data_IF_915390400385
#
_entry.id   IF_915390400385
#
_cell.length_a   1.000
_cell.length_b   1.000
_cell.length_c   1.000
_cell.angle_alpha   90.00
_cell.angle_beta   90.00
_cell.angle_gamma   90.00
#
_symmetry.space_group_name_H-M   'P 1'
#
loop_
_entity.id
_entity.type
_entity.pdbx_description
1 polymer ?
#
# COMPACT_ATOMS: atom_id res chain seq x y z
N UNK A 1 -15.80 -13.02 -10.75
CA UNK A 1 -14.38 -13.81 -10.14
C UNK A 1 -14.14 -13.14 -8.62
N UNK A 2 -14.69 -13.88 -7.31
CA UNK A 2 -14.68 -13.12 -6.42
C UNK A 2 -13.22 -13.01 -5.88
N UNK A 3 -12.30 -11.81 -5.80
CA UNK A 3 -10.94 -11.29 -5.09
C UNK A 3 -10.77 -11.91 -3.48
N UNK A 4 -10.15 -12.97 -3.68
CA UNK A 4 -9.61 -13.41 -2.40
C UNK A 4 -9.02 -12.22 -1.26
N UNK A 5 -9.26 -11.78 -0.21
CA UNK A 5 -7.85 -10.82 0.24
C UNK A 5 -7.13 -11.30 0.18
N UNK A 6 -6.24 -10.18 0.35
CA UNK A 6 -4.69 -10.08 0.09
C UNK A 6 -4.22 -11.05 2.00
N UNK A 7 -3.24 -11.90 1.88
CA UNK A 7 -2.80 -12.84 3.16
C UNK A 7 -2.68 -11.73 4.13
N UNK A 8 -2.61 -11.59 5.70
CA UNK A 8 -2.07 -10.86 6.96
C UNK A 8 -0.27 -11.52 6.37
N UNK A 9 0.23 -10.46 7.01
CA UNK A 9 1.70 -10.50 6.57
C UNK A 9 1.91 -12.05 7.71
N UNK A 10 1.38 -12.27 8.40
CA UNK A 10 1.65 -13.67 9.19
C UNK A 10 1.48 -15.17 8.59
N UNK A 11 0.23 -14.99 7.96
CA UNK A 11 -0.39 -15.91 6.93
C UNK A 11 0.98 -15.73 5.50
N UNK A 12 1.32 -14.85 4.98
CA UNK A 12 2.04 -14.47 3.92
C UNK A 12 3.51 -15.13 4.50
N UNK A 13 4.03 -15.03 5.86
CA UNK A 13 5.34 -15.78 6.31
C UNK A 13 5.01 -17.18 6.40
N UNK A 14 4.36 -17.13 6.71
CA UNK A 14 4.14 -19.15 7.12
C UNK A 14 4.40 -19.76 5.90
N UNK A 15 3.55 -18.81 5.11
CA UNK A 15 3.54 -19.51 3.33
C UNK A 15 5.20 -19.47 3.25
N UNK A 16 5.44 -18.53 2.78
CA UNK A 16 6.93 -18.28 2.26
C UNK A 16 8.06 -18.94 2.71
N UNK A 17 7.89 -19.21 3.84
CA UNK A 17 8.52 -20.56 5.04
C UNK A 17 8.23 -21.81 4.76
N UNK A 18 7.25 -22.18 4.14
CA UNK A 18 7.10 -23.45 3.89
C UNK A 18 7.48 -23.33 2.01
N UNK A 19 7.63 -22.62 1.71
CA UNK A 19 8.19 -22.67 0.12
C UNK A 19 6.92 -22.13 -0.72
N UNK A 20 5.85 -21.88 -0.47
CA UNK A 20 4.96 -21.62 -0.91
C UNK A 20 4.36 -19.54 -1.00
N UNK A 21 3.89 -19.44 -1.79
CA UNK A 21 3.38 -17.98 -2.09
C UNK A 21 4.68 -16.91 -1.69
N UNK A 22 6.16 -17.02 -2.41
CA UNK A 22 6.49 -15.69 -3.14
C UNK A 22 6.10 -14.26 -3.25
N UNK A 23 5.34 -14.76 -3.97
CA UNK A 23 4.64 -13.67 -4.85
C UNK A 23 3.59 -12.65 -3.81
N UNK A 24 3.44 -13.46 -2.68
CA UNK A 24 2.26 -12.88 -1.67
C UNK A 24 3.18 -11.46 -0.87
N UNK A 25 4.14 -10.94 -1.05
CA UNK A 25 4.63 -9.93 -0.68
C UNK A 25 5.23 -8.86 -2.20
N UNK A 26 4.99 -9.64 -3.27
CA UNK A 26 5.19 -8.48 -4.39
C UNK A 26 4.21 -7.01 -4.15
N UNK A 27 4.87 -6.35 -4.70
CA UNK A 27 4.13 -4.76 -4.21
C UNK A 27 2.39 -4.89 -4.76
N UNK A 28 1.31 -4.18 -3.44
CA UNK A 28 0.55 -4.25 -3.50
C UNK A 28 -0.34 -5.86 -2.80
N UNK A 29 0.68 -6.20 -2.40
CA UNK A 29 -0.33 -7.57 -1.46
C UNK A 29 0.30 -7.20 0.11
N UNK A 30 0.93 -8.17 0.74
CA UNK A 30 1.08 -8.16 2.24
C UNK A 30 2.57 -7.72 1.95
N UNK A 31 2.55 -6.79 3.56
CA UNK A 31 3.53 -5.97 3.82
C UNK A 31 5.07 -6.43 4.42
N UNK A 32 5.84 -6.46 3.48
CA UNK A 32 6.61 -7.25 4.43
C UNK A 32 7.39 -6.57 5.89
N UNK A 33 7.40 -7.81 6.70
CA UNK A 33 7.50 -6.84 8.15
C UNK A 33 9.28 -6.07 8.22
N UNK A 34 10.07 -6.37 7.31
CA UNK A 34 11.14 -5.68 7.08
C UNK A 34 11.13 -4.73 6.71
N UNK A 35 10.06 -4.63 5.52
CA UNK A 35 9.48 -3.00 4.81
C UNK A 35 9.23 -2.34 5.42
N UNK A 36 7.66 -2.75 6.09
CA UNK A 36 7.31 -2.36 7.38
C UNK A 36 8.44 -1.26 8.87
N UNK A 37 9.50 -1.81 8.87
CA UNK A 37 10.21 -1.00 9.61
C UNK A 37 11.26 -0.48 9.24
N UNK A 38 11.58 -0.86 8.07
CA UNK A 38 12.90 0.02 7.06
C UNK A 38 11.39 1.59 6.76
N UNK A 39 10.31 1.52 6.82
CA UNK A 39 9.55 2.87 6.38
C UNK A 39 9.49 3.26 7.18
N UNK A 40 8.90 2.86 8.59
CA UNK A 40 9.23 3.46 9.92
C UNK A 40 10.67 4.22 10.51
N UNK A 41 11.50 3.41 10.34
CA UNK A 41 12.77 4.02 10.78
C UNK A 41 13.39 4.73 9.94
N UNK A 42 12.89 5.32 8.76
CA UNK A 42 13.89 6.33 7.60
C UNK A 42 12.12 7.13 7.64
N UNK A 43 12.26 8.51 7.83
CA UNK A 43 11.78 9.70 8.09
C UNK A 43 11.84 10.30 6.82
N UNK A 44 12.45 10.45 6.15
CA UNK A 44 12.88 11.47 4.63
C UNK A 44 11.95 9.86 3.73
N UNK A 45 11.43 10.50 2.09
CA UNK A 45 10.54 10.00 1.58
C UNK A 45 9.52 9.44 1.93
N UNK A 46 8.49 9.81 2.85
CA UNK A 46 7.23 10.26 3.14
C UNK A 46 7.00 11.34 1.94
N UNK A 47 5.84 11.45 1.43
CA UNK A 47 4.97 12.00 0.85
C UNK A 47 3.23 12.34 1.23
N UNK A 48 3.37 13.54 1.72
CA UNK A 48 1.97 13.96 2.23
C UNK A 48 1.12 14.00 1.15
N UNK A 49 -0.24 13.35 1.36
CA UNK A 49 -0.86 13.29 0.14
C UNK A 49 -2.74 13.23 0.59
N UNK A 50 -3.67 13.53 -0.14
CA UNK A 50 -5.07 13.21 -0.33
C UNK A 50 -5.79 12.33 -1.15
N UNK A 51 -6.52 11.64 -0.96
CA UNK A 51 -7.01 10.53 -1.36
C UNK A 51 -7.82 11.26 -2.39
N UNK A 52 -7.76 11.21 -4.03
CA UNK A 52 -8.83 11.79 -4.77
C UNK A 52 -9.46 10.90 -5.10
N UNK A 53 -9.39 9.46 -5.46
CA UNK A 53 -9.89 8.48 -5.64
C UNK A 53 -9.93 6.92 -5.27
N UNK A 54 -10.48 6.11 -5.55
CA UNK A 54 -10.59 4.49 -4.87
C UNK A 54 -11.10 3.71 -5.40
N UNK A 55 -10.46 2.61 -6.07
CA UNK A 55 -11.36 1.88 -7.11
C UNK A 55 -11.38 0.49 -6.96
N UNK A 56 -12.74 0.16 -7.26
CA UNK A 56 -12.87 -1.33 -6.48
C UNK A 56 -11.70 -2.24 -7.36
N UNK A 57 -11.06 -1.92 -8.27
CA UNK A 57 -10.20 -3.00 -8.86
C UNK A 57 -8.53 -2.47 -7.97
N UNK A 58 -8.55 -1.86 -6.77
CA UNK A 58 -7.26 -1.49 -6.13
C UNK A 58 -6.85 -0.18 -6.28
N UNK A 59 -6.81 0.11 -7.50
CA UNK A 59 -6.12 1.23 -7.69
C UNK A 59 -6.43 2.65 -6.72
N UNK A 60 -5.78 3.60 -6.32
CA UNK A 60 -6.10 4.95 -5.65
C UNK A 60 -5.09 6.12 -6.36
N UNK A 61 -6.09 6.95 -6.67
CA UNK A 61 -5.75 8.13 -7.32
C UNK A 61 -5.15 9.35 -5.63
N UNK A 62 -3.56 9.73 -6.15
CA UNK A 62 -3.15 10.50 -4.58
C UNK A 62 -2.81 11.99 -5.04
N UNK A 63 -3.40 12.76 -4.67
CA UNK A 63 -2.27 14.53 -4.69
C UNK A 63 -2.03 14.81 -3.82
N UNK A 64 -0.31 15.76 -4.18
CA UNK A 64 0.06 16.06 -3.18
C UNK A 64 -0.66 17.75 -3.26
N UNK A 65 0.13 18.15 -1.75
CA UNK A 65 -0.20 19.95 -1.61
C UNK A 65 0.18 20.81 -2.60
N UNK A 66 1.11 20.74 -3.48
CA UNK A 66 2.31 21.25 -4.51
C UNK A 66 1.02 21.37 -5.84
N UNK A 67 0.33 20.30 -5.71
CA UNK A 67 -0.34 20.01 -7.39
C UNK A 67 0.07 18.86 -7.75
N UNK A 68 1.17 18.12 -7.43
CA UNK A 68 1.71 16.66 -7.79
C UNK A 68 0.26 15.90 -7.96
N UNK A 69 0.97 14.51 -8.41
CA UNK A 69 0.29 13.21 -8.19
C UNK A 69 1.10 12.15 -7.86
N UNK A 70 0.39 11.12 -7.28
CA UNK A 70 0.80 9.42 -7.11
C UNK A 70 -0.34 8.90 -7.28
N UNK A 71 -0.40 7.91 -8.25
CA UNK A 71 -1.15 6.81 -8.21
C UNK A 71 -0.41 5.32 -8.02
N UNK A 72 -1.14 4.54 -7.28
CA UNK A 72 -0.97 3.28 -6.23
C UNK A 72 -1.99 2.22 -6.25
N UNK A 73 -1.30 1.01 -6.09
CA UNK A 73 -2.44 0.19 -6.74
C UNK A 73 -1.88 -1.09 -5.21
N UNK A 74 -3.03 -1.57 -4.54
CA UNK A 74 -3.24 -2.54 -3.96
C UNK A 74 -4.23 -3.62 -4.30
N UNK A 75 -4.03 -4.87 -3.82
CA UNK A 75 -4.76 -5.85 -4.46
C UNK A 75 -6.14 -6.03 -3.44
N UNK A 76 -6.47 -5.46 -2.12
CA UNK A 76 -7.67 -5.88 -1.62
C UNK A 76 -8.29 -4.23 -2.49
N UNK A 77 -9.27 -4.28 -2.22
CA UNK A 77 -10.76 -2.94 -2.54
C UNK A 77 -10.68 -2.11 -0.74
N UNK A 78 -9.95 -0.69 -1.27
CA UNK A 78 -9.73 -0.13 -0.31
C UNK A 78 -10.92 0.86 0.11
N UNK A 79 -12.15 0.80 -0.54
CA UNK A 79 -13.14 1.92 -0.50
C UNK A 79 -13.37 1.82 0.86
N UNK A 80 -13.56 0.58 1.87
CA UNK A 80 -14.09 0.92 3.27
C UNK A 80 -12.96 1.53 4.11
N UNK A 81 -11.79 1.90 3.82
CA UNK A 81 -10.69 2.39 4.51
C UNK A 81 -9.98 3.63 4.17
N UNK A 82 -9.97 3.77 2.89
CA UNK A 82 -9.97 5.29 2.42
C UNK A 82 -11.30 6.22 1.26
N UNK A 83 -11.37 6.97 2.10
CA UNK A 83 -12.25 8.10 1.54
C UNK A 83 -11.89 9.31 0.49
N UNK A 84 -12.13 10.02 -0.27
CA UNK A 84 -11.92 10.45 -0.98
C UNK A 84 -11.53 12.06 -0.26
N UNK A 85 -10.56 12.58 -0.57
CA UNK A 85 -10.16 14.06 1.02
C UNK A 85 -9.96 12.98 1.89
N UNK A 86 -9.49 12.25 2.32
CA UNK A 86 -8.83 11.36 3.60
C UNK A 86 -7.42 11.65 3.05
N UNK A 87 -6.14 12.55 4.13
CA UNK A 87 -5.07 12.84 4.41
C UNK A 87 -4.32 11.36 4.50
N UNK A 88 -3.57 10.70 3.87
CA UNK A 88 -2.39 9.64 3.49
C UNK A 88 -1.04 10.33 3.72
N UNK A 89 -0.16 9.51 3.82
CA UNK A 89 1.39 9.57 3.28
C UNK A 89 2.02 8.73 2.59
N UNK A 90 2.78 8.72 1.77
CA UNK A 90 3.02 7.46 1.11
C UNK A 90 4.74 7.43 0.84
N UNK A 91 5.96 6.18 1.52
CA UNK A 91 6.67 6.09 1.71
C UNK A 91 7.11 5.41 0.11
N UNK A 92 7.87 6.47 -0.88
CA UNK A 92 8.17 6.27 -2.00
C UNK A 92 8.91 5.32 -2.29
N UNK A 93 10.10 5.47 -1.72
CA UNK A 93 10.93 4.71 -1.35
C UNK A 93 10.78 2.48 -1.36
N UNK A 94 9.79 2.56 0.00
CA UNK A 94 9.36 1.18 0.25
C UNK A 94 8.33 0.46 -0.12
N UNK A 95 7.36 1.79 -1.22
CA UNK A 95 5.89 1.60 -1.90
C UNK A 95 5.09 1.42 -0.45
N UNK A 96 5.22 2.04 0.77
CA UNK A 96 4.25 2.17 2.15
C UNK A 96 3.00 3.43 1.78
N UNK A 97 2.05 3.13 1.32
CA UNK A 97 0.96 3.82 2.32
C UNK A 97 0.74 3.44 3.33
N UNK A 98 0.20 4.84 4.04
CA UNK A 98 -0.22 5.07 5.56
C UNK A 98 -1.51 5.97 6.01
N UNK A 99 -2.08 4.97 5.95
CA UNK A 99 -3.58 5.33 6.03
C UNK A 99 -4.13 5.13 7.71
N UNK A 100 -4.52 6.08 8.53
CA UNK A 100 -5.03 5.93 9.93
C UNK A 100 -3.63 5.19 10.90
N UNK A 101 -4.16 4.16 11.51
CA UNK A 101 -3.37 3.22 12.12
C UNK A 101 -2.28 2.14 10.90
N UNK A 102 -3.00 2.06 9.77
CA UNK A 102 -2.65 1.12 8.96
C UNK A 102 -1.58 1.52 7.86
N UNK A 103 -0.98 0.12 7.69
CA UNK A 103 0.20 0.61 6.88
C UNK A 103 0.08 -0.45 5.78
N UNK A 104 0.10 -0.17 4.38
CA UNK A 104 -0.08 -1.24 3.78
C UNK A 104 0.90 -1.48 2.27
N UNK A 105 1.23 -2.37 1.74
CA UNK A 105 2.20 -2.76 1.20
C UNK A 105 1.59 -1.81 -0.88
N UNK A 106 1.99 -0.93 -0.87
CA UNK A 106 1.16 -0.90 -2.42
C UNK A 106 2.37 -0.55 -3.90
N UNK A 107 1.86 -0.70 -4.49
CA UNK A 107 2.56 -0.45 -5.97
C UNK A 107 2.70 0.72 -6.66
N UNK A 108 3.74 1.65 -6.69
CA UNK A 108 3.68 3.10 -7.27
C UNK A 108 3.71 2.25 -8.53
N UNK A 109 2.49 3.22 -9.42
CA UNK A 109 2.99 3.67 -10.72
C UNK A 109 3.75 4.65 -10.92
N UNK A 110 4.60 4.03 -11.83
CA UNK A 110 5.49 5.04 -12.36
C UNK A 110 5.07 5.81 -13.58
N UNK A 111 4.73 7.12 -13.71
CA UNK A 111 4.67 7.71 -14.57
C UNK A 111 5.74 8.11 -15.64
#
# INVERSE_FOLDING_TARGET
>A
MTRQPSPTAKDALLRAASGQGADMFDDGYALHPIARQAAIATPSHWADLFVVSVDADGWVELADLDGGSVRCWHYDDLRDLLAPGAPVAVHTLYGVLAAGDELLNVSLARG
#
